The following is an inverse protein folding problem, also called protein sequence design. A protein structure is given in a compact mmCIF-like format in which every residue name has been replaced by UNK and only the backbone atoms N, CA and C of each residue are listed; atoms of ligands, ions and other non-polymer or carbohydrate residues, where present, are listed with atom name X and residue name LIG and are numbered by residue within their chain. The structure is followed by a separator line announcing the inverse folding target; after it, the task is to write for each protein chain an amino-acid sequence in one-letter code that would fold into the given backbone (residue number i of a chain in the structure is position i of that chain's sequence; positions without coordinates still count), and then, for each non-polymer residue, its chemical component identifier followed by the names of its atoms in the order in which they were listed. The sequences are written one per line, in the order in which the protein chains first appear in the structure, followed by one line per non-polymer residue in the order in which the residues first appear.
data_IF_530619737984
#
_entry.id   IF_530619737984
#
_cell.length_a   1.000
_cell.length_b   1.000
_cell.length_c   1.000
_cell.angle_alpha   90.00
_cell.angle_beta   90.00
_cell.angle_gamma   90.00
#
_symmetry.space_group_name_H-M   'P 1'
#
loop_
_entity.id
_entity.type
_entity.pdbx_description
1 polymer ?
#
# COMPACT_ATOMS: atom_id res chain seq x y z
N UNK A 1 9.54 4.52 21.86
CA UNK A 1 10.97 5.12 20.86
C UNK A 1 11.55 6.14 21.11
N UNK A 2 10.81 7.18 22.04
CA UNK A 2 11.73 8.15 22.18
C UNK A 2 13.39 8.18 22.58
N UNK A 3 13.32 7.49 23.12
CA UNK A 3 14.75 7.30 23.25
C UNK A 3 15.64 6.15 22.51
N UNK A 4 15.71 6.27 21.31
CA UNK A 4 16.62 5.46 20.39
C UNK A 4 17.39 6.09 19.75
N UNK A 5 18.37 5.06 19.37
CA UNK A 5 19.95 6.04 18.76
C UNK A 5 19.62 5.69 17.46
N UNK A 6 19.12 6.14 16.59
CA UNK A 6 19.78 6.35 15.33
C UNK A 6 20.86 6.93 14.69
N UNK A 7 21.47 5.88 13.66
CA UNK A 7 22.72 6.26 13.16
C UNK A 7 22.01 7.05 11.72
N UNK A 8 23.49 7.98 11.55
CA UNK A 8 23.21 8.72 10.14
C UNK A 8 23.34 7.52 8.88
N UNK A 9 22.71 7.81 7.81
CA UNK A 9 22.90 6.67 6.55
C UNK A 9 24.69 6.47 6.32
N UNK A 10 25.42 6.75 7.37
CA UNK A 10 26.46 6.27 6.62
C UNK A 10 27.12 5.19 7.70
N UNK A 11 26.01 4.71 8.91
CA UNK A 11 26.51 3.80 9.67
C UNK A 11 26.92 4.41 11.16
N UNK A 12 27.16 5.42 11.23
CA UNK A 12 27.61 5.96 12.46
C UNK A 12 26.50 6.60 13.09
N UNK A 13 27.08 6.31 14.72
CA UNK A 13 26.29 7.17 15.60
C UNK A 13 25.72 8.40 15.73
N UNK A 14 24.63 8.67 15.46
CA UNK A 14 25.12 10.49 15.84
C UNK A 14 25.21 10.40 17.41
N UNK A 15 26.45 10.89 18.01
CA UNK A 15 26.86 11.30 18.94
C UNK A 15 25.29 11.48 20.24
N UNK A 16 25.06 10.10 20.77
CA UNK A 16 24.23 10.38 22.00
C UNK A 16 23.20 11.17 21.45
N UNK A 17 22.65 11.72 20.84
CA UNK A 17 21.32 12.50 20.21
C UNK A 17 20.31 11.31 20.33
N UNK A 18 19.44 11.63 21.09
CA UNK A 18 18.02 11.13 20.81
C UNK A 18 17.05 11.37 19.37
N UNK A 19 17.45 10.71 18.68
CA UNK A 19 16.48 11.42 17.29
C UNK A 19 15.25 10.71 17.53
N UNK A 20 14.43 11.63 17.88
CA UNK A 20 12.86 11.74 17.68
C UNK A 20 12.57 11.81 16.26
N UNK A 21 12.78 10.42 15.48
CA UNK A 21 12.34 10.16 14.11
C UNK A 21 12.08 9.07 13.98
N UNK A 22 10.78 8.95 13.18
CA UNK A 22 10.48 7.43 12.83
C UNK A 22 10.99 6.78 11.84
N UNK A 23 11.25 5.60 12.33
CA UNK A 23 12.04 4.62 11.97
C UNK A 23 11.19 3.21 11.13
N UNK A 24 11.70 2.57 10.39
CA UNK A 24 11.45 1.24 10.05
C UNK A 24 10.78 0.40 11.14
N UNK A 25 11.30 0.25 12.25
CA UNK A 25 11.35 -0.54 13.58
C UNK A 25 10.38 0.47 14.20
N UNK A 26 10.02 1.43 14.31
CA UNK A 26 8.53 2.07 14.58
C UNK A 26 7.22 1.62 13.62
N UNK A 27 7.73 1.50 12.49
CA UNK A 27 6.21 1.12 11.74
C UNK A 27 5.90 -0.31 11.98
N UNK A 28 7.09 -0.78 12.49
CA UNK A 28 6.90 -2.48 12.37
C UNK A 28 6.14 -2.58 13.79
N UNK A 29 6.24 -2.09 14.63
CA UNK A 29 5.57 -1.98 16.03
C UNK A 29 4.30 -1.50 16.13
N UNK A 30 4.31 -0.21 15.26
CA UNK A 30 2.57 -0.12 15.12
C UNK A 30 1.83 -0.85 14.21
N UNK A 31 2.51 -1.46 13.51
CA UNK A 31 1.59 -2.52 12.65
C UNK A 31 1.02 -3.33 13.55
N UNK A 32 2.17 -4.08 14.08
CA UNK A 32 1.68 -5.02 15.25
C UNK A 32 0.90 -4.60 16.25
N UNK A 33 0.79 -3.54 16.71
CA UNK A 33 0.03 -3.18 18.04
C UNK A 33 -1.51 -2.88 17.07
N UNK A 34 -1.36 -2.30 16.48
CA UNK A 34 -2.93 -2.13 15.76
C UNK A 34 -3.71 -3.05 15.13
N UNK A 35 -2.91 -3.91 14.55
CA UNK A 35 -3.40 -4.76 13.22
C UNK A 35 -3.24 -6.03 13.77
N UNK A 36 -2.14 -6.33 14.46
CA UNK A 36 -2.20 -7.91 15.34
C UNK A 36 -2.98 -8.09 16.60
N UNK A 37 -2.84 -7.09 16.85
CA UNK A 37 -3.17 -6.88 18.36
C UNK A 37 -4.42 -6.19 18.73
N UNK A 38 -4.90 -5.71 17.76
CA UNK A 38 -6.17 -4.72 17.49
C UNK A 38 -6.31 -3.92 18.43
N UNK A 39 -5.17 -2.93 18.86
CA UNK A 39 -4.95 -1.79 19.49
C UNK A 39 -5.71 -0.54 18.83
N UNK A 40 -6.08 0.60 19.88
CA UNK A 40 -6.84 1.44 19.14
C UNK A 40 -5.22 2.43 18.83
N UNK A 41 -5.30 3.35 18.06
CA UNK A 41 -4.60 4.21 17.63
C UNK A 41 -4.07 5.15 18.81
N UNK A 42 -4.84 5.38 20.22
CA UNK A 42 -4.68 5.93 21.56
C UNK A 42 -3.60 4.86 22.50
N UNK A 43 -3.60 3.65 21.71
CA UNK A 43 -2.94 2.75 22.79
C UNK A 43 -1.44 2.19 22.25
N UNK A 44 -1.42 2.78 20.76
CA UNK A 44 -0.60 2.17 19.85
C UNK A 44 0.46 3.12 20.69
N UNK A 45 1.90 2.41 20.79
CA UNK A 45 3.55 3.42 21.21
C UNK A 45 3.34 3.16 22.57
N UNK A 46 2.26 2.44 23.46
CA UNK A 46 1.92 2.69 24.91
C UNK A 46 3.11 1.21 25.33
N UNK A 47 3.82 0.96 25.10
CA UNK A 47 4.49 -0.51 25.20
C UNK A 47 3.80 -1.62 25.56
N UNK A 48 2.75 -2.01 25.08
CA UNK A 48 2.12 -2.71 25.47
C UNK A 48 2.17 -4.28 24.92
N UNK A 49 2.72 -4.42 23.90
CA UNK A 49 3.94 -5.52 23.29
C UNK A 49 4.06 -6.54 24.02
N UNK A 50 4.39 -6.15 25.43
CA UNK A 50 5.17 -6.61 26.17
C UNK A 50 4.00 -7.39 27.48
N UNK A 51 3.24 -8.39 27.27
CA UNK A 51 2.64 -8.79 28.29
C UNK A 51 3.50 -9.27 29.31
N UNK A 52 3.04 -8.53 30.85
CA UNK A 52 3.47 -8.49 32.02
C UNK A 52 4.85 -7.77 32.32
N UNK A 53 5.19 -6.75 31.76
CA UNK A 53 5.83 -5.50 31.97
C UNK A 53 5.04 -4.62 32.98
N UNK A 54 5.53 -4.17 33.79
CA UNK A 54 5.05 -3.04 34.92
C UNK A 54 4.93 -1.33 34.03
N UNK A 55 4.63 -0.56 34.42
CA UNK A 55 4.27 1.00 33.90
C UNK A 55 5.98 1.30 33.91
N UNK A 56 6.60 0.79 34.70
CA UNK A 56 8.05 1.14 34.94
C UNK A 56 8.91 0.51 33.80
N UNK A 57 8.59 -0.59 33.61
CA UNK A 57 9.34 -1.16 32.40
C UNK A 57 9.20 -1.31 31.13
N UNK A 58 7.96 -0.07 31.31
CA UNK A 58 7.43 0.26 29.83
C UNK A 58 8.78 0.39 28.79
N UNK A 59 8.54 0.15 27.52
CA UNK A 59 9.35 -0.48 26.89
C UNK A 59 9.91 0.42 26.05
N UNK A 60 10.90 0.28 26.77
CA UNK A 60 12.34 1.08 26.26
C UNK A 60 13.46 0.11 25.45
N UNK A 61 13.26 -0.38 23.92
CA UNK A 61 13.86 -1.68 23.41
C UNK A 61 15.62 -1.75 23.70
N UNK A 62 16.24 -0.41 23.90
CA UNK A 62 17.38 -0.06 24.41
C UNK A 62 17.71 -0.42 25.86
N UNK A 63 16.96 -0.06 26.91
CA UNK A 63 16.98 -0.25 28.36
C UNK A 63 16.40 -1.78 28.44
N UNK A 64 15.61 -2.77 28.12
CA UNK A 64 15.53 -3.64 28.42
C UNK A 64 16.11 -4.86 27.70
N UNK A 65 17.04 -4.56 27.12
CA UNK A 65 17.99 -5.69 26.40
C UNK A 65 18.53 -6.80 27.73
N UNK A 66 18.48 -7.66 27.41
CA UNK A 66 18.42 -9.09 27.92
C UNK A 66 19.36 -9.37 27.15
N UNK A 67 21.02 -9.95 27.33
CA UNK A 67 21.35 -10.48 26.25
C UNK A 67 21.66 -9.91 24.64
N UNK A 68 21.45 -10.79 23.59
CA UNK A 68 21.06 -10.70 22.38
C UNK A 68 20.16 -10.02 22.25
N UNK A 69 18.88 -10.07 22.88
CA UNK A 69 17.58 -10.01 22.67
C UNK A 69 16.79 -9.04 23.58
N UNK A 70 16.54 -7.48 22.73
CA UNK A 70 16.25 -6.44 22.94
C UNK A 70 14.50 -6.73 23.33
N UNK A 71 13.90 -7.24 22.41
CA UNK A 71 12.23 -7.12 23.02
C UNK A 71 12.38 -8.75 22.03
N UNK A 72 11.13 -9.44 23.07
CA UNK A 72 10.60 -10.61 22.78
C UNK A 72 9.07 -10.83 23.12
N UNK A 73 8.08 -10.81 22.59
CA UNK A 73 6.61 -10.55 22.80
C UNK A 73 6.35 -11.77 23.25
N UNK A 74 5.24 -12.06 24.61
CA UNK A 74 5.07 -12.97 25.02
C UNK A 74 4.23 -14.32 24.12
N UNK A 75 3.81 -13.78 23.10
CA UNK A 75 3.35 -14.73 21.83
C UNK A 75 4.04 -14.77 20.36
N UNK A 76 5.19 -14.76 20.71
CA UNK A 76 6.14 -14.66 19.63
C UNK A 76 5.70 -14.01 18.19
N UNK A 77 4.96 -13.02 18.65
CA UNK A 77 5.19 -12.30 17.05
C UNK A 77 6.14 -11.41 16.94
N UNK A 78 6.42 -10.81 17.26
CA UNK A 78 7.78 -9.74 17.21
C UNK A 78 9.18 -10.47 18.17
N UNK A 79 10.17 -10.23 18.11
CA UNK A 79 11.54 -10.85 18.49
C UNK A 79 12.54 -9.79 17.92
N UNK A 80 12.89 -9.14 18.11
CA UNK A 80 13.73 -7.74 18.24
C UNK A 80 15.26 -8.22 18.76
N UNK A 81 16.54 -8.55 17.86
CA UNK A 81 17.43 -8.95 18.66
C UNK A 81 18.57 -7.74 18.04
N UNK A 82 19.71 -7.71 19.29
CA UNK A 82 21.11 -7.13 17.82
C UNK A 82 21.62 -6.43 19.60
N UNK A 83 22.36 -5.16 18.98
CA UNK A 83 23.19 -4.22 20.58
C UNK A 83 22.09 -3.33 20.08
N UNK A 84 22.57 -2.51 21.60
CA UNK A 84 21.53 -0.66 21.72
C UNK A 84 22.03 0.22 20.51
N UNK A 85 22.60 -0.38 19.70
CA UNK A 85 23.41 0.33 18.95
C UNK A 85 23.49 -0.59 17.03
N UNK A 86 22.41 -1.80 16.48
CA UNK A 86 21.91 -1.98 15.84
C UNK A 86 21.24 -3.29 16.56
N UNK A 87 19.51 -2.99 15.82
CA UNK A 87 18.57 -3.66 15.94
C UNK A 87 18.18 -4.19 15.22
N UNK A 88 17.81 -5.74 14.75
CA UNK A 88 17.14 -5.97 13.77
C UNK A 88 16.00 -6.67 14.21
N UNK A 89 14.82 -6.90 13.40
CA UNK A 89 13.91 -7.28 13.91
C UNK A 89 14.44 -9.27 12.75
N UNK A 90 13.94 -10.25 14.10
CA UNK A 90 13.84 -11.65 13.89
C UNK A 90 12.81 -12.48 13.42
N UNK A 91 11.82 -11.70 14.49
CA UNK A 91 10.62 -12.21 14.04
C UNK A 91 9.38 -11.37 14.17
N UNK A 92 8.40 -11.28 13.20
CA UNK A 92 7.55 -10.43 12.71
C UNK A 92 6.33 -11.42 12.46
N UNK A 93 4.89 -10.63 13.25
CA UNK A 93 3.81 -11.27 13.10
C UNK A 93 3.63 -12.66 12.94
N UNK A 94 4.76 -13.42 13.88
CA UNK A 94 4.65 -15.17 14.23
C UNK A 94 5.46 -15.66 13.57
N UNK A 95 6.08 -15.10 12.34
CA UNK A 95 7.20 -15.15 11.14
C UNK A 95 8.69 -15.10 11.93
N UNK A 96 9.42 -16.22 11.42
CA UNK A 96 10.65 -16.66 12.29
C UNK A 96 11.85 -16.80 10.96
N UNK A 97 11.10 -16.29 9.66
CA UNK A 97 11.61 -16.30 8.14
C UNK A 97 12.51 -15.30 8.52
N UNK A 98 13.28 -15.45 7.29
CA UNK A 98 14.40 -14.46 6.82
C UNK A 98 13.69 -12.79 6.44
N UNK A 99 14.06 -11.77 6.73
CA UNK A 99 12.92 -10.69 6.38
C UNK A 99 13.73 -9.72 5.45
N UNK A 100 13.55 -9.67 4.51
CA UNK A 100 13.77 -8.26 3.59
C UNK A 100 13.03 -7.07 3.53
N UNK A 101 13.41 -5.65 3.13
CA UNK A 101 12.45 -4.59 3.19
C UNK A 101 13.15 -3.63 2.33
N UNK A 102 12.57 -3.02 1.58
CA UNK A 102 12.49 -2.08 0.74
C UNK A 102 11.71 -0.97 1.41
N UNK A 103 12.25 0.67 1.32
CA UNK A 103 11.80 1.58 0.81
C UNK A 103 11.95 2.13 -0.37
N UNK A 104 10.47 3.04 -0.29
CA UNK A 104 10.29 3.73 -1.86
C UNK A 104 10.85 2.61 -3.03
N UNK A 105 10.69 1.13 -2.75
CA UNK A 105 11.21 0.12 -3.87
C UNK A 105 12.74 0.29 -3.90
N UNK A 106 13.30 0.37 -3.19
CA UNK A 106 14.86 0.48 -3.24
C UNK A 106 15.50 -0.30 -1.81
N UNK A 107 16.57 -0.76 -2.02
CA UNK A 107 16.94 -1.89 -0.82
C UNK A 107 17.33 -0.83 0.17
N UNK A 108 17.47 -0.90 1.33
CA UNK A 108 17.93 0.40 2.45
C UNK A 108 19.54 -0.45 2.33
N UNK A 109 20.72 0.40 1.59
CA UNK A 109 21.42 0.22 1.78
C UNK A 109 22.37 0.95 3.28
N UNK A 110 22.94 0.01 3.91
CA UNK A 110 24.09 0.98 4.63
C UNK A 110 25.78 0.67 3.97
N UNK A 111 26.42 1.68 4.53
CA UNK A 111 27.88 1.58 3.50
C UNK A 111 28.48 0.33 3.61
N UNK A 112 28.84 0.39 2.07
CA UNK A 112 29.61 -1.28 1.78
C UNK A 112 28.99 -2.34 0.86
N UNK A 113 27.50 -2.30 0.86
CA UNK A 113 27.01 -2.93 0.61
C UNK A 113 26.12 -4.21 1.59
N UNK A 114 26.06 -3.37 2.77
CA UNK A 114 25.33 -4.35 3.62
C UNK A 114 24.23 -3.56 3.84
N UNK A 115 22.83 -4.23 3.72
CA UNK A 115 21.59 -3.74 4.51
C UNK A 115 21.73 -3.24 5.78
N UNK A 116 20.62 -2.01 5.77
CA UNK A 116 20.58 -1.42 7.19
C UNK A 116 19.49 -2.23 8.03
N UNK A 117 19.65 -2.11 9.36
CA UNK A 117 18.75 -2.73 9.84
C UNK A 117 17.60 -1.53 10.38
N UNK A 118 16.73 -2.09 10.53
CA UNK A 118 15.17 -1.48 10.50
C UNK A 118 15.44 0.13 11.66
N UNK A 119 16.44 -0.12 12.80
CA UNK A 119 16.54 1.00 13.31
C UNK A 119 17.05 2.28 12.51
N UNK A 120 17.81 1.78 11.52
CA UNK A 120 18.48 2.77 11.00
C UNK A 120 17.87 3.32 9.77
N UNK A 121 16.58 2.63 9.13
CA UNK A 121 15.94 3.26 8.33
C UNK A 121 15.15 4.77 8.35
N UNK A 122 15.42 5.82 8.22
CA UNK A 122 14.73 6.81 8.47
C UNK A 122 13.26 6.95 7.62
N UNK A 123 11.82 7.33 8.13
CA UNK A 123 11.09 7.15 7.39
C UNK A 123 10.74 9.04 7.25
N UNK A 124 9.94 9.22 6.39
CA UNK A 124 9.36 10.03 5.99
C UNK A 124 8.18 10.29 5.41
N UNK A 125 7.33 11.71 5.58
CA UNK A 125 5.66 11.20 5.04
C UNK A 125 5.83 10.66 3.34
N UNK A 126 4.55 9.92 3.11
CA UNK A 126 5.21 9.58 1.72
C UNK A 126 5.53 8.30 1.43
N UNK A 127 6.93 7.97 2.48
CA UNK A 127 7.61 6.48 1.93
C UNK A 127 6.75 5.75 2.14
N UNK A 128 6.72 4.69 1.02
CA UNK A 128 6.42 3.42 0.87
C UNK A 128 7.35 2.67 1.30
N UNK A 129 6.77 1.33 2.07
CA UNK A 129 7.62 -0.11 2.58
C UNK A 129 7.53 -1.00 2.51
N UNK A 130 7.69 -1.92 1.22
CA UNK A 130 7.91 -3.31 1.24
C UNK A 130 8.39 -4.40 2.30
N UNK A 131 7.54 -5.15 2.44
CA UNK A 131 8.36 -6.19 3.58
C UNK A 131 8.01 -7.64 2.92
N UNK A 132 9.09 -8.19 2.25
CA UNK A 132 8.91 -9.58 1.72
C UNK A 132 9.99 -10.46 2.74
N UNK A 133 9.49 -11.63 3.06
CA UNK A 133 10.17 -13.03 3.66
C UNK A 133 10.28 -13.80 2.80
N UNK A 134 11.21 -14.57 2.88
CA UNK A 134 12.23 -15.10 2.49
C UNK A 134 12.25 -16.64 3.31
N UNK A 135 12.18 -18.26 2.86
CA UNK A 135 12.45 -19.31 3.37
C UNK A 135 13.97 -19.76 2.68
N UNK A 136 14.41 -19.22 2.00
CA UNK A 136 16.00 -20.24 1.03
C UNK A 136 16.67 -19.03 0.78
N UNK A 137 17.87 -19.03 1.28
CA UNK A 137 18.96 -18.34 1.11
C UNK A 137 19.55 -17.94 -0.37
N UNK A 138 19.04 -19.02 -0.70
CA UNK A 138 18.93 -18.65 -2.67
C UNK A 138 18.31 -17.09 -3.12
N UNK A 139 17.03 -16.59 -2.51
CA UNK A 139 16.78 -15.07 -2.48
C UNK A 139 17.47 -14.41 -2.22
N UNK A 140 17.92 -14.30 -1.32
CA UNK A 140 19.25 -13.48 -0.78
C UNK A 140 19.93 -12.79 -2.24
N UNK A 141 20.79 -14.16 -2.79
CA UNK A 141 22.05 -13.88 -3.87
C UNK A 141 20.90 -14.42 -5.57
N UNK A 142 20.37 -15.14 -5.53
CA UNK A 142 19.35 -15.11 -7.02
C UNK A 142 17.92 -14.59 -7.11
N UNK A 143 17.57 -13.85 -5.73
CA UNK A 143 15.91 -13.56 -5.88
C UNK A 143 16.05 -12.28 -6.15
N UNK A 144 14.84 -11.88 -7.07
CA UNK A 144 14.76 -10.62 -7.24
C UNK A 144 13.79 -9.63 -6.34
N UNK A 145 13.52 -8.71 -5.84
CA UNK A 145 12.17 -7.75 -5.74
C UNK A 145 12.05 -6.99 -6.92
N UNK A 146 10.78 -7.01 -6.97
CA UNK A 146 9.43 -6.61 -8.05
C UNK A 146 8.54 -5.23 -7.41
N UNK A 147 8.27 -4.91 -8.25
CA UNK A 147 7.71 -3.43 -7.98
C UNK A 147 6.93 -3.01 -9.38
N UNK A 148 5.60 -2.95 -8.69
CA UNK A 148 4.87 -2.16 -10.23
C UNK A 148 5.35 -0.56 -10.23
N UNK A 149 5.05 0.06 -11.14
CA UNK A 149 5.86 1.59 -11.72
C UNK A 149 5.19 2.36 -10.52
N UNK A 150 4.05 2.13 -10.00
CA UNK A 150 3.10 2.72 -9.03
C UNK A 150 2.18 2.18 -8.25
N UNK A 151 2.29 2.39 -6.71
CA UNK A 151 1.94 1.68 -6.04
C UNK A 151 0.50 1.93 -5.75
N UNK A 152 -0.13 2.56 -6.40
CA UNK A 152 -1.81 2.79 -6.87
C UNK A 152 -2.28 3.17 -8.19
N UNK A 153 -3.11 2.71 -8.77
CA UNK A 153 -3.75 3.22 -10.00
C UNK A 153 -5.16 3.25 -9.88
N UNK A 154 -5.76 4.36 -10.84
CA UNK A 154 -6.90 4.81 -10.96
C UNK A 154 -7.54 4.48 -12.69
N UNK A 155 -8.54 3.61 -12.37
CA UNK A 155 -9.20 3.48 -14.00
C UNK A 155 -10.46 3.65 -13.35
N UNK A 156 -11.61 3.45 -15.58
CA UNK A 156 -12.52 3.62 -14.74
C UNK A 156 -13.63 2.20 -15.26
N UNK A 157 -14.38 1.54 -14.90
CA UNK A 157 -14.92 0.45 -15.08
C UNK A 157 -14.87 -0.08 -16.30
N UNK A 158 -15.05 -1.26 -17.21
CA UNK A 158 -14.60 -1.57 -18.05
C UNK A 158 -13.56 -1.11 -18.89
N UNK A 159 -12.75 -0.06 -18.71
CA UNK A 159 -11.33 0.66 -19.34
C UNK A 159 -10.01 -0.49 -19.15
N UNK A 160 -9.48 -0.99 -19.99
CA UNK A 160 -8.44 -1.64 -19.97
C UNK A 160 -7.19 -1.03 -18.81
N UNK A 161 -6.85 -1.49 -17.87
CA UNK A 161 -5.68 -0.72 -16.90
C UNK A 161 -4.50 -1.32 -17.66
N UNK A 162 -3.72 -0.86 -18.17
CA UNK A 162 -2.03 -1.10 -18.09
C UNK A 162 -1.17 -0.36 -17.51
N UNK A 163 0.32 -1.71 -17.11
CA UNK A 163 1.38 -0.88 -17.01
C UNK A 163 2.16 -2.02 -16.36
N UNK A 164 3.73 -1.48 -16.18
CA UNK A 164 4.89 -2.50 -15.86
C UNK A 164 4.81 -2.97 -14.14
N UNK A 165 5.80 -4.26 -14.34
CA UNK A 165 6.11 -4.34 -13.54
C UNK A 165 8.09 -4.29 -13.59
N UNK A 166 8.38 -3.73 -12.80
CA UNK A 166 10.12 -3.45 -12.26
C UNK A 166 10.43 -4.39 -11.76
N UNK A 167 11.51 -5.12 -11.57
CA UNK A 167 13.03 -5.66 -11.13
C UNK A 167 13.71 -4.98 -10.59
N UNK A 168 14.13 -4.73 -9.61
CA UNK A 168 14.99 -4.80 -8.50
C UNK A 168 15.92 -6.27 -8.03
N UNK A 169 17.56 -6.28 -8.47
CA UNK A 169 17.99 -7.44 -8.37
C UNK A 169 19.19 -7.35 -6.90
N UNK A 170 18.66 -7.98 -6.07
CA UNK A 170 18.89 -7.95 -4.78
C UNK A 170 20.45 -8.51 -4.60
N UNK A 171 20.65 -9.26 -5.48
CA UNK A 171 22.09 -10.05 -5.97
C UNK A 171 23.53 -8.77 -6.40
N UNK A 172 23.19 -7.70 -6.43
CA UNK A 172 23.24 -6.28 -6.64
C UNK A 172 23.53 -5.48 -6.00
N UNK A 173 22.99 -5.79 -4.45
CA UNK A 173 23.31 -5.26 -3.50
C UNK A 173 24.43 -5.97 -2.32
N UNK A 174 24.66 -6.99 -2.79
CA UNK A 174 25.68 -7.68 -1.60
C UNK A 174 27.26 -7.19 -1.87
N UNK A 175 27.68 -6.71 -3.52
CA UNK A 175 28.50 -6.32 -3.88
C UNK A 175 28.73 -4.80 -4.48
N UNK A 176 27.40 -4.13 -3.52
CA UNK A 176 27.63 -2.85 -4.07
C UNK A 176 27.17 -2.16 -5.09
N UNK A 177 26.16 -3.00 -5.59
CA UNK A 177 25.37 -2.41 -6.95
C UNK A 177 24.69 -1.87 -7.40
N UNK A 178 23.71 -0.78 -8.44
CA UNK A 178 23.14 -0.24 -8.57
C UNK A 178 21.80 0.00 -7.75
N UNK A 179 21.22 0.67 -7.61
CA UNK A 179 20.00 0.89 -6.83
C UNK A 179 18.60 1.29 -8.31
N UNK A 180 19.84 0.54 -9.21
CA UNK A 180 18.17 0.62 -10.47
C UNK A 180 17.29 -0.24 -10.89
N UNK A 181 16.16 -0.12 -11.14
CA UNK A 181 14.87 -0.68 -11.37
C UNK A 181 15.06 -1.32 -12.97
N UNK A 182 14.99 -2.49 -13.34
CA UNK A 182 14.87 -2.67 -14.89
C UNK A 182 13.69 -3.31 -14.80
N UNK A 183 13.10 -3.10 -16.10
CA UNK A 183 11.97 -4.22 -16.73
C UNK A 183 12.10 -5.86 -16.21
N UNK A 184 11.03 -6.13 -15.52
CA UNK A 184 10.71 -7.54 -15.22
C UNK A 184 10.84 -8.54 -16.50
N UNK A 185 11.42 -9.24 -16.96
CA UNK A 185 12.05 -9.94 -18.58
C UNK A 185 11.79 -11.61 -18.29
N UNK A 186 11.68 -11.96 -17.17
CA UNK A 186 12.10 -13.27 -16.96
C UNK A 186 10.62 -14.20 -16.34
N UNK A 187 10.70 -15.80 -16.36
CA UNK A 187 9.76 -16.19 -16.00
C UNK A 187 9.92 -16.63 -14.35
N UNK A 188 10.31 -15.43 -13.72
CA UNK A 188 9.95 -15.50 -11.96
C UNK A 188 8.78 -15.21 -11.95
N UNK A 189 7.93 -14.35 -12.73
CA UNK A 189 6.54 -13.90 -12.42
C UNK A 189 5.78 -15.00 -12.97
N UNK A 190 4.82 -15.67 -12.95
CA UNK A 190 3.69 -16.54 -13.66
C UNK A 190 2.28 -15.82 -13.79
N UNK A 191 1.92 -14.52 -13.61
CA UNK A 191 1.04 -13.51 -13.48
C UNK A 191 0.60 -12.84 -12.50
N UNK A 192 -0.66 -12.67 -12.71
CA UNK A 192 -1.15 -11.85 -11.79
C UNK A 192 -2.48 -12.50 -11.05
N UNK A 193 -2.49 -11.90 -9.90
CA UNK A 193 -3.99 -12.80 -9.21
C UNK A 193 -4.83 -11.10 -8.56
N UNK A 194 -5.86 -10.58 -8.67
CA UNK A 194 -6.69 -9.89 -8.44
C UNK A 194 -7.33 -10.23 -7.06
N UNK A 195 -7.25 -9.20 -5.67
CA UNK A 195 -7.86 -9.40 -4.43
C UNK A 195 -8.97 -8.18 -4.42
N UNK A 196 -9.98 -8.17 -4.02
CA UNK A 196 -10.68 -7.26 -3.20
C UNK A 196 -10.34 -6.35 -2.35
N UNK A 197 -11.69 -5.75 -2.31
CA UNK A 197 -11.47 -4.78 -0.85
C UNK A 197 -10.96 -4.72 0.27
N UNK A 198 -11.28 -6.36 0.16
CA UNK A 198 -11.04 -6.92 1.51
C UNK A 198 -9.90 -8.54 1.89
N UNK A 199 -9.05 -7.91 0.70
CA UNK A 199 -8.01 -8.50 0.61
C UNK A 199 -8.17 -10.04 -0.07
N UNK A 200 -9.47 -10.35 -0.01
CA UNK A 200 -10.06 -11.95 -0.36
C UNK A 200 -9.67 -11.76 -1.74
N UNK A 201 -9.24 -13.36 -2.65
CA UNK A 201 -8.41 -13.92 -3.69
C UNK A 201 -10.36 -13.57 -4.31
N UNK A 202 -10.14 -12.97 -6.08
CA UNK A 202 -10.90 -12.87 -6.75
C UNK A 202 -10.90 -14.42 -7.58
N UNK A 203 -11.67 -14.25 -8.91
CA UNK A 203 -11.00 -15.57 -9.90
C UNK A 203 -10.75 -14.74 -11.11
N UNK A 204 -10.31 -13.55 -10.52
CA UNK A 204 -9.52 -12.72 -11.97
C UNK A 204 -8.20 -12.83 -11.38
N UNK A 205 -7.50 -13.35 -12.51
CA UNK A 205 -6.15 -13.77 -13.14
C UNK A 205 -5.70 -13.06 -14.43
N UNK A 206 -4.55 -12.13 -14.50
CA UNK A 206 -3.94 -11.97 -15.88
C UNK A 206 -2.42 -12.37 -15.89
N UNK A 207 -2.00 -12.34 -17.33
CA UNK A 207 -0.40 -12.90 -17.61
C UNK A 207 0.39 -11.68 -17.67
N UNK A 208 1.66 -12.14 -17.48
CA UNK A 208 2.83 -11.44 -17.34
C UNK A 208 3.14 -11.11 -19.15
N UNK A 209 2.96 -9.88 -19.01
CA UNK A 209 3.39 -9.65 -21.03
C UNK A 209 5.23 -9.38 -21.30
N UNK A 210 5.63 -9.29 -22.29
CA UNK A 210 6.76 -9.12 -22.56
C UNK A 210 7.30 -8.33 -22.33
N UNK A 211 8.69 -8.02 -21.42
CA UNK A 211 9.16 -6.70 -20.88
C UNK A 211 8.72 -6.12 -20.19
N UNK A 212 8.10 -7.54 -19.30
CA UNK A 212 7.27 -6.97 -17.50
C UNK A 212 5.93 -5.96 -17.78
N UNK A 213 5.11 -5.83 -19.11
CA UNK A 213 3.94 -5.22 -19.25
C UNK A 213 2.83 -5.97 -19.03
N UNK A 214 1.93 -5.68 -18.43
CA UNK A 214 0.57 -5.98 -17.70
C UNK A 214 -0.78 -5.34 -18.57
N UNK A 215 -1.44 -5.78 -18.37
CA UNK A 215 -2.62 -5.27 -18.72
C UNK A 215 -4.32 -6.02 -18.40
N UNK A 216 -5.36 -5.23 -17.89
CA UNK A 216 -5.83 -6.07 -16.69
C UNK A 216 -7.11 -5.00 -16.87
N UNK A 217 -9.07 -5.67 -17.28
CA UNK A 217 -9.64 -4.70 -16.83
C UNK A 217 -10.62 -5.05 -15.73
N UNK A 218 -11.26 -4.46 -15.36
CA UNK A 218 -12.02 -4.26 -14.02
C UNK A 218 -13.64 -4.33 -14.77
N UNK A 219 -14.57 -4.90 -14.59
CA UNK A 219 -16.07 -4.95 -14.72
C UNK A 219 -16.74 -4.17 -14.09
N UNK A 220 -16.20 -3.56 -12.77
CA UNK A 220 -17.29 -2.88 -11.51
C UNK A 220 -16.45 -2.32 -10.95
N UNK A 221 -16.96 -1.04 -10.44
CA UNK A 221 -15.87 0.13 -9.93
C UNK A 221 -15.86 -0.69 -8.10
N UNK A 222 -14.92 -0.05 -7.46
CA UNK A 222 -14.58 -0.60 -6.02
C UNK A 222 -12.92 -0.58 -5.76
N UNK A 223 -12.99 -1.12 -4.69
CA UNK A 223 -11.08 -1.24 -4.44
C UNK A 223 -11.04 -2.58 -4.82
N UNK A 224 -9.76 -2.79 -5.57
CA UNK A 224 -9.02 -4.01 -5.47
C UNK A 224 -7.85 -3.61 -5.01
N UNK A 225 -6.72 -4.72 -5.22
CA UNK A 225 -5.60 -5.14 -5.36
C UNK A 225 -4.81 -5.95 -6.53
N UNK A 226 -3.72 -5.16 -6.97
CA UNK A 226 -3.05 -6.56 -8.14
C UNK A 226 -1.45 -7.00 -7.56
N UNK A 227 -1.71 -8.57 -7.52
CA UNK A 227 0.18 -9.29 -6.68
C UNK A 227 -0.05 -9.89 -7.93
N UNK A 228 1.68 -9.91 -7.73
CA UNK A 228 2.20 -10.88 -8.88
C UNK A 228 2.38 -12.08 -8.08
N UNK A 229 2.50 -13.12 -9.15
CA UNK A 229 2.63 -14.56 -8.82
C UNK A 229 3.48 -14.94 -9.04
N UNK A 230 5.26 -15.18 -7.80
CA UNK A 230 5.83 -16.17 -8.36
C UNK A 230 5.62 -17.51 -8.46
N UNK A 231 6.12 -18.10 -9.12
CA UNK A 231 5.68 -19.72 -9.91
C UNK A 231 6.07 -20.66 -8.65
N UNK A 232 7.00 -20.41 -8.33
CA UNK A 232 7.49 -21.02 -6.97
C UNK A 232 7.04 -20.66 -5.64
N UNK A 233 6.00 -19.65 -5.86
CA UNK A 233 5.63 -18.85 -4.31
C UNK A 233 5.44 -19.61 -3.48
N UNK A 234 5.67 -20.27 -1.96
CA UNK A 234 5.51 -20.44 -1.24
C UNK A 234 5.89 -22.11 -1.14
N UNK A 235 7.36 -22.04 -1.78
CA UNK A 235 7.98 -22.82 -1.80
C UNK A 235 9.67 -22.72 -1.67
N UNK A 236 10.63 -23.54 -1.30
CA UNK A 236 12.33 -23.08 -0.92
C UNK A 236 12.09 -22.45 -2.32
N UNK A 237 12.00 -23.05 -3.06
CA UNK A 237 12.36 -21.97 -4.53
C UNK A 237 11.99 -21.05 -4.94
N UNK A 238 11.24 -20.35 -3.93
CA UNK A 238 11.06 -18.97 -4.25
C UNK A 238 11.84 -18.01 -4.72
N UNK A 239 11.64 -17.41 -5.89
CA UNK A 239 12.39 -16.53 -6.40
C UNK A 239 12.35 -14.91 -6.25
N UNK A 240 11.22 -14.29 -6.19
CA UNK A 240 10.94 -13.13 -6.23
C UNK A 240 10.11 -12.64 -4.80
N UNK A 241 10.30 -11.05 -4.33
CA UNK A 241 9.33 -10.72 -3.79
C UNK A 241 8.31 -10.26 -4.66
N UNK A 242 6.79 -10.35 -4.88
CA UNK A 242 5.61 -10.69 -5.47
C UNK A 242 5.63 -8.87 -5.54
N UNK A 243 5.25 -8.03 -6.21
CA UNK A 243 4.90 -6.68 -6.48
C UNK A 243 3.01 -6.36 -5.83
N UNK A 244 2.86 -5.79 -5.37
CA UNK A 244 1.60 -5.43 -4.84
C UNK A 244 1.07 -3.91 -5.46
N UNK A 245 0.22 -3.28 -5.70
CA UNK A 245 -0.47 -2.34 -5.83
C UNK A 245 -1.88 -2.33 -5.69
N UNK A 246 -2.37 -1.10 -5.35
CA UNK A 246 -3.90 -0.91 -4.98
C UNK A 246 -4.65 -0.64 -6.13
N UNK A 247 -5.51 -0.87 -6.72
CA UNK A 247 -6.46 -0.42 -7.79
C UNK A 247 -7.82 0.51 -7.36
N UNK A 248 -7.95 1.34 -7.77
CA UNK A 248 -9.27 2.06 -8.02
C UNK A 248 -10.01 2.34 -8.97
N UNK A 249 -11.19 1.50 -9.13
CA UNK A 249 -11.97 1.29 -10.30
C UNK A 249 -13.55 2.24 -9.96
N UNK A 250 -13.36 3.82 -10.70
CA UNK A 250 -14.37 4.44 -11.00
C UNK A 250 -15.71 3.97 -11.77
N UNK A 251 -16.68 4.41 -11.66
CA UNK A 251 -18.01 3.84 -12.22
C UNK A 251 -18.01 4.75 -13.64
N UNK A 252 -18.20 3.83 -14.75
CA UNK A 252 -18.54 4.44 -15.98
C UNK A 252 -19.51 5.97 -15.53
N UNK A 253 -18.57 6.79 -15.67
CA UNK A 253 -19.55 8.19 -15.75
C UNK A 253 -21.27 8.01 -16.80
N UNK A 254 -21.68 8.67 -15.67
CA UNK A 254 -23.33 8.43 -16.34
C UNK A 254 -23.96 9.83 -16.19
N UNK A 255 -25.06 10.71 -16.84
CA UNK A 255 -25.56 11.53 -17.28
C UNK A 255 -26.38 11.63 -15.83
N UNK A 256 -26.59 12.57 -14.85
CA UNK A 256 -27.60 12.44 -13.67
C UNK A 256 -27.33 11.70 -12.90
N UNK A 257 -25.96 10.80 -12.63
CA UNK A 257 -25.67 9.67 -11.68
C UNK A 257 -24.62 10.82 -11.04
N UNK A 258 -24.79 11.41 -9.73
CA UNK A 258 -24.10 12.56 -9.62
C UNK A 258 -23.56 12.22 -8.10
N UNK A 259 -24.24 11.00 -7.32
CA UNK A 259 -23.25 10.15 -6.34
C UNK A 259 -22.25 9.13 -6.99
N UNK A 260 -22.41 9.01 -8.24
CA UNK A 260 -21.68 8.36 -8.69
C UNK A 260 -21.86 6.36 -8.47
N UNK A 261 -23.17 5.75 -8.03
CA UNK A 261 -23.22 4.53 -7.47
C UNK A 261 -23.62 3.57 -8.69
N UNK A 262 -23.32 4.25 -9.60
CA UNK A 262 -24.15 3.73 -11.31
C UNK A 262 -25.56 3.72 -11.43
N UNK A 263 -26.27 4.47 -10.75
CA UNK A 263 -27.64 4.32 -11.25
C UNK A 263 -28.09 6.14 -11.10
N UNK A 264 -28.99 6.11 -11.73
CA UNK A 264 -29.82 8.04 -11.58
C UNK A 264 -31.28 7.70 -10.47
N UNK A 265 -31.03 7.71 -9.44
CA UNK A 265 -32.45 8.02 -8.49
C UNK A 265 -32.25 9.69 -8.20
N UNK A 266 -33.61 9.05 -7.03
CA UNK A 266 -34.40 10.88 -6.26
C UNK A 266 -33.33 11.08 -5.70
N UNK A 267 -32.06 10.64 -5.43
CA UNK A 267 -30.85 11.24 -4.44
C UNK A 267 -30.43 11.65 -5.39
N UNK A 268 -29.90 11.54 -6.62
CA UNK A 268 -29.07 12.49 -7.26
C UNK A 268 -29.62 13.73 -7.53
N UNK A 269 -31.02 13.49 -7.90
CA UNK A 269 -32.05 14.67 -8.26
C UNK A 269 -32.01 15.76 -7.23
N UNK A 270 -31.54 15.51 -5.85
CA UNK A 270 -31.86 16.43 -4.47
C UNK A 270 -30.34 16.73 -4.34
N UNK A 271 -29.48 16.18 -4.97
CA UNK A 271 -27.48 16.83 -4.70
C UNK A 271 -28.02 17.74 -6.10
N UNK A 272 -28.34 17.74 -6.80
CA UNK A 272 -28.25 18.70 -8.04
C UNK A 272 -29.53 19.92 -7.85
N UNK A 273 -30.21 19.84 -6.89
CA UNK A 273 -30.81 20.85 -6.40
C UNK A 273 -30.40 21.55 -5.33
N UNK A 274 -29.16 20.82 -4.25
CA UNK A 274 -28.53 21.45 -3.65
C UNK A 274 -27.52 22.05 -3.85
N UNK A 275 -26.70 21.36 -5.21
CA UNK A 275 -25.81 22.26 -6.15
C UNK A 275 -26.04 23.99 -6.46
N UNK A 276 -27.45 23.84 -7.34
CA UNK A 276 -27.87 24.44 -7.79
C UNK A 276 -28.26 25.40 -6.98
N UNK A 277 -28.67 25.77 -5.09
CA UNK A 277 -28.44 26.16 -4.48
C UNK A 277 -27.49 26.63 -3.51
N UNK A 278 -26.40 26.40 -4.54
CA UNK A 278 -24.96 26.70 -3.56
C UNK A 278 -24.43 26.23 -1.96
N UNK A 279 -25.59 25.35 -1.93
CA UNK A 279 -25.34 24.52 -0.51
C UNK A 279 -24.72 23.31 -0.40
N UNK A 280 -24.25 23.06 -1.63
CA UNK A 280 -22.97 22.14 -2.29
C UNK A 280 -22.14 22.05 -3.23
N UNK A 281 -20.91 22.33 -2.67
CA UNK A 281 -19.75 22.33 -3.89
C UNK A 281 -19.33 21.10 -4.48
N UNK A 282 -19.17 21.08 -5.40
CA UNK A 282 -18.73 19.79 -6.31
C UNK A 282 -17.64 20.06 -7.53
N UNK A 283 -16.74 18.91 -7.66
CA UNK A 283 -15.53 19.70 -8.87
C UNK A 283 -16.26 19.46 -10.36
N UNK A 284 -15.92 19.83 -11.24
CA UNK A 284 -16.06 20.29 -12.73
C UNK A 284 -16.75 18.55 -13.37
N UNK A 285 -16.09 17.84 -13.04
CA UNK A 285 -16.37 16.22 -13.41
C UNK A 285 -18.18 16.00 -12.83
N UNK A 286 -18.12 16.56 -11.71
CA UNK A 286 -19.77 16.15 -11.10
C UNK A 286 -20.60 17.28 -12.02
N UNK A 287 -19.70 18.70 -11.86
CA UNK A 287 -20.74 19.45 -12.51
C UNK A 287 -21.44 19.18 -14.19
N UNK A 288 -20.25 18.16 -14.97
CA UNK A 288 -20.87 17.80 -16.45
C UNK A 288 -22.12 16.55 -16.00
N UNK A 289 -21.77 16.07 -14.80
CA UNK A 289 -22.90 14.77 -14.88
C UNK A 289 -24.35 15.49 -14.44
N UNK A 290 -24.31 16.78 -13.96
CA UNK A 290 -25.57 17.28 -12.91
C UNK A 290 -25.92 18.35 -14.08
N UNK A 291 -25.28 18.56 -15.46
CA UNK A 291 -25.98 19.15 -16.53
C UNK A 291 -26.61 18.49 -17.45
N UNK A 292 -27.60 18.15 -16.86
CA UNK A 292 -28.86 16.52 -17.53
C UNK A 292 -29.10 17.56 -19.23
N UNK A 293 -29.44 18.70 -18.96
CA UNK A 293 -30.48 19.34 -20.32
C UNK A 293 -28.89 19.82 -21.49
N UNK A 294 -27.60 19.68 -20.72
CA UNK A 294 -26.68 20.33 -21.94
C UNK A 294 -26.58 21.95 -22.13
N UNK A 295 -26.64 22.57 -21.45
CA UNK A 295 -27.27 24.28 -21.28
C UNK A 295 -26.10 24.87 -20.92
N UNK A 296 -25.46 24.14 -19.92
CA UNK A 296 -23.85 24.49 -19.04
C UNK A 296 -24.29 25.12 -17.57
N UNK A 297 -25.34 24.82 -17.64
CA UNK A 297 -25.89 25.31 -15.96
C UNK A 297 -26.25 24.60 -15.48
N UNK A 298 -25.90 24.62 -13.97
CA UNK A 298 -26.89 22.93 -13.30
C UNK A 298 -27.85 24.18 -12.40
N UNK A 299 -28.60 23.73 -12.63
CA UNK A 299 -29.91 24.69 -11.66
C UNK A 299 -30.82 23.48 -11.63
N UNK A 300 -32.15 24.02 -11.14
CA UNK A 300 -33.38 23.68 -10.60
C UNK A 300 -34.51 22.87 -11.69
N UNK A 301 -33.76 23.08 -13.40
CA UNK A 301 -34.80 22.36 -14.04
C UNK A 301 -33.60 20.93 -14.17
N UNK A 302 -32.24 20.81 -14.11
CA UNK A 302 -31.46 19.62 -14.41
C UNK A 302 -32.28 19.10 -12.75
N UNK A 303 -32.29 19.14 -11.88
CA UNK A 303 -32.81 18.18 -10.88
C UNK A 303 -34.52 18.42 -10.87
N UNK A 304 -35.53 18.83 -12.13
CA UNK A 304 -36.48 18.83 -12.36
C UNK A 304 -36.54 17.60 -13.04
N UNK A 305 -35.52 17.21 -14.11
CA UNK A 305 -35.21 16.11 -14.95
C UNK A 305 -34.81 15.33 -14.63
N UNK A 306 -33.97 15.47 -13.84
CA UNK A 306 -33.39 13.75 -13.16
C UNK A 306 -34.83 13.16 -12.40
N UNK A 307 -35.74 13.94 -11.94
CA UNK A 307 -36.63 13.28 -10.99
C UNK A 307 -37.70 13.18 -11.80
N UNK A 308 -38.24 13.90 -13.18
CA UNK A 308 -39.04 13.44 -14.40
C UNK A 308 -38.49 11.54 -15.00
N UNK A 309 -36.73 12.06 -15.21
CA UNK A 309 -36.37 10.55 -15.21
C UNK A 309 -36.75 9.41 -14.78
N UNK A 310 -36.75 9.58 -13.63
CA UNK A 310 -36.78 8.21 -11.63
C UNK A 310 -38.00 8.12 -12.11
N UNK A 311 -38.73 8.86 -12.34
CA UNK A 311 -40.33 8.59 -12.65
C UNK A 311 -41.34 7.99 -13.49
N UNK A 312 -40.62 7.99 -14.65
CA UNK A 312 -40.83 7.89 -15.88
C UNK A 312 -41.41 8.58 -16.53
N UNK A 313 -41.70 9.55 -16.50
CA UNK A 313 -42.41 10.49 -17.24
C UNK A 313 -41.33 11.19 -18.46
N UNK A 314 -39.91 11.35 -17.89
CA UNK A 314 -38.83 11.13 -19.49
C UNK A 314 -38.13 10.06 -19.53
N UNK A 315 -37.45 9.55 -20.71
CA UNK A 315 -37.19 8.19 -20.80
C UNK A 315 -35.70 8.82 -21.30
N UNK A 316 -35.33 10.00 -22.06
CA UNK A 316 -34.23 9.96 -21.65
C UNK A 316 -33.49 11.73 -21.44
N UNK A 317 -32.62 11.55 -21.26
CA UNK A 317 -31.83 13.16 -20.52
C UNK A 317 -31.89 13.79 -21.80
N UNK A 318 -32.27 15.17 -22.09
CA UNK A 318 -31.87 16.47 -23.34
C UNK A 318 -30.16 16.17 -23.76
N UNK A 319 -29.34 16.59 -22.60
CA UNK A 319 -28.25 16.78 -22.93
C UNK A 319 -27.80 15.41 -22.72
N UNK A 320 -26.04 15.58 -23.13
CA UNK A 320 -24.77 14.28 -23.62
C UNK A 320 -24.08 14.44 -22.95
N UNK A 321 -23.22 13.55 -22.26
CA UNK A 321 -21.77 13.83 -21.60
C UNK A 321 -20.72 14.15 -22.76
N UNK A 322 -20.18 15.20 -22.82
CA UNK A 322 -19.54 15.89 -23.51
C UNK A 322 -17.69 15.38 -23.25
N UNK A 323 -17.07 14.83 -24.39
CA UNK A 323 -15.77 13.81 -23.84
C UNK A 323 -14.96 15.33 -23.67
#
# INVERSE_FOLDING_TARGET
FERYHTKDGTGAYIDNELIRRPTLLHLYIYLLERYCMGLSEDECGQGRLQNGVTEADQYDPVMNMKGDTAYESTNKVLNITGSPTSLYMQQFWGHDENLMYYRNHVYPLMSKGWGATADYILLSDDDSVDLAMFTNWNFWTNGAFLAFEHDSYTCTAGEALTGKTLKYDTSSVADGGSESFEAAVDGSLQGYVVLGEDRTLTDQVFDAGEGGTWSVTFDKPGTYYIVGLDANAGTEDASCAPPTAKVTVKPVPMLGDINQDGTVTRRDASMVWSIAKGTRTVGDDIMKLADVNGDGQVDALDSAIIYGYVSGKIKEFPGKLTE
#
